data_IF_618014058741
#
_entry.id   IF_618014058741
#
_cell.length_a   1.000
_cell.length_b   1.000
_cell.length_c   1.000
_cell.angle_alpha   90.00
_cell.angle_beta   90.00
_cell.angle_gamma   90.00
#
_symmetry.space_group_name_H-M   'P 1'
#
loop_
_entity.id
_entity.type
_entity.pdbx_description
1 polymer ?
#
# COMPACT_ATOMS: atom_id res chain seq x y z
N UNK A 1 11.55 -39.04 12.27
CA UNK A 1 10.13 -38.39 12.06
C UNK A 1 10.42 -37.57 10.61
N UNK A 2 8.72 -37.47 10.44
CA UNK A 2 8.41 -36.84 9.10
C UNK A 2 9.59 -35.56 9.06
N UNK A 3 10.29 -35.41 8.57
CA UNK A 3 10.79 -34.14 7.58
C UNK A 3 9.78 -32.73 7.55
N UNK A 4 9.00 -32.56 8.96
CA UNK A 4 7.95 -31.34 8.07
C UNK A 4 8.66 -30.18 7.13
N UNK A 5 8.65 -30.12 5.81
CA UNK A 5 9.13 -29.22 5.04
C UNK A 5 8.45 -28.42 5.66
N UNK A 6 9.15 -26.90 6.09
CA UNK A 6 9.13 -26.07 6.24
C UNK A 6 8.26 -25.22 4.75
N UNK A 7 7.09 -25.10 4.19
CA UNK A 7 7.08 -24.23 3.80
C UNK A 7 7.09 -22.27 3.50
N UNK A 8 7.24 -22.13 2.72
CA UNK A 8 7.13 -20.53 2.69
C UNK A 8 5.73 -19.81 3.11
N UNK A 9 5.37 -19.30 4.04
CA UNK A 9 3.91 -18.68 4.11
C UNK A 9 2.59 -18.48 3.14
N UNK A 10 3.16 -18.15 1.58
CA UNK A 10 2.50 -18.40 0.55
C UNK A 10 2.10 -19.47 0.08
N UNK A 11 3.36 -20.33 0.22
CA UNK A 11 3.27 -21.66 -0.83
C UNK A 11 2.41 -22.46 0.55
N UNK A 12 2.46 -22.59 1.68
CA UNK A 12 1.30 -23.02 2.73
C UNK A 12 -0.27 -22.60 2.23
N UNK A 13 -0.46 -21.33 2.08
CA UNK A 13 -1.72 -21.23 1.76
C UNK A 13 -2.05 -21.86 0.81
N UNK A 14 -1.41 -21.53 -0.46
CA UNK A 14 -1.69 -21.92 -1.78
C UNK A 14 -1.69 -23.04 -1.74
N UNK A 15 -1.27 -24.36 -1.07
CA UNK A 15 -1.24 -25.72 -1.01
C UNK A 15 -2.88 -26.11 -0.69
N UNK A 16 -3.00 -25.46 0.79
CA UNK A 16 -4.11 -25.06 1.63
C UNK A 16 -5.52 -25.43 0.64
N UNK A 17 -4.93 -23.90 -0.02
CA UNK A 17 -6.44 -23.51 -1.28
C UNK A 17 -6.80 -24.56 -2.14
N UNK A 18 -5.56 -25.16 -2.75
CA UNK A 18 -5.62 -26.42 -3.89
C UNK A 18 -6.26 -27.52 -3.08
N UNK A 19 -5.78 -27.74 -2.11
CA UNK A 19 -6.62 -28.85 -1.47
C UNK A 19 -8.12 -28.59 -1.33
N UNK A 20 -8.34 -27.24 -0.52
CA UNK A 20 -9.86 -27.59 -0.56
C UNK A 20 -11.03 -26.83 -1.79
N UNK A 21 -10.29 -27.00 -3.00
CA UNK A 21 -10.64 -27.09 -4.42
C UNK A 21 -10.80 -28.57 -4.83
N UNK A 22 -9.39 -29.18 -4.73
CA UNK A 22 -9.79 -30.43 -5.35
C UNK A 22 -9.80 -31.47 -4.80
N UNK A 23 -9.74 -31.52 -3.48
CA UNK A 23 -9.83 -32.88 -2.24
C UNK A 23 -11.14 -33.01 -1.87
N UNK A 24 -11.04 -31.50 -1.09
CA UNK A 24 -12.01 -31.49 0.33
C UNK A 24 -13.57 -30.82 -0.46
N UNK A 25 -14.02 -29.90 -1.08
CA UNK A 25 -15.03 -29.13 -1.58
C UNK A 25 -16.03 -30.13 -2.36
N UNK A 26 -14.74 -31.28 -3.92
CA UNK A 26 -15.80 -32.16 -4.30
C UNK A 26 -16.04 -33.38 -3.14
N UNK A 27 -15.53 -33.75 -2.10
CA UNK A 27 -15.95 -35.02 -1.11
C UNK A 27 -17.57 -33.90 -0.12
N UNK A 28 -17.52 -32.58 -0.20
CA UNK A 28 -18.42 -32.34 0.69
C UNK A 28 -19.83 -32.14 -0.37
N UNK A 29 -20.88 -33.31 0.34
CA UNK A 29 -22.50 -33.02 -0.20
C UNK A 29 -22.96 -32.41 -0.32
N UNK A 30 -23.00 -31.67 0.67
CA UNK A 30 -23.95 -30.17 0.99
C UNK A 30 -23.86 -29.11 0.90
N UNK A 31 -24.48 -28.74 -0.02
CA UNK A 31 -24.03 -27.61 -1.00
C UNK A 31 -23.63 -26.31 -0.34
N UNK A 32 -24.12 -26.17 0.64
CA UNK A 32 -23.27 -24.71 1.32
C UNK A 32 -21.68 -24.87 2.46
N UNK A 33 -21.86 -26.45 3.11
CA UNK A 33 -20.40 -26.12 3.15
C UNK A 33 -19.38 -26.48 2.40
N UNK A 34 -20.18 -27.33 1.30
CA UNK A 34 -19.40 -27.05 -0.38
C UNK A 34 -18.80 -25.71 -0.37
N UNK A 35 -20.10 -24.83 -1.02
CA UNK A 35 -19.52 -23.04 -0.92
C UNK A 35 -18.73 -22.93 -0.14
N UNK A 36 -18.60 -22.98 1.38
CA UNK A 36 -17.99 -22.51 2.19
C UNK A 36 -16.50 -22.87 2.08
N UNK A 37 -16.11 -24.24 1.43
CA UNK A 37 -14.26 -24.81 1.24
C UNK A 37 -14.20 -24.21 -0.18
N UNK A 38 -14.79 -23.87 -1.29
CA UNK A 38 -14.29 -22.95 -2.32
C UNK A 38 -14.44 -21.82 -1.88
N UNK A 39 -14.86 -21.10 -1.54
CA UNK A 39 -14.59 -19.61 -0.72
C UNK A 39 -13.29 -19.42 0.21
N UNK A 40 -13.67 -20.12 0.99
CA UNK A 40 -12.24 -20.76 2.32
C UNK A 40 -11.16 -20.42 1.28
N UNK A 41 -10.89 -21.64 0.20
CA UNK A 41 -10.05 -21.33 -1.09
C UNK A 41 -9.24 -20.04 -1.87
N UNK A 42 -10.41 -19.31 -2.12
CA UNK A 42 -10.45 -18.01 -2.64
C UNK A 42 -10.09 -17.25 -1.76
N UNK A 43 -10.30 -16.85 -0.36
CA UNK A 43 -9.79 -16.17 0.29
C UNK A 43 -8.04 -16.61 0.77
N UNK A 44 -7.43 -17.65 0.74
CA UNK A 44 -6.03 -18.40 1.24
C UNK A 44 -5.40 -17.83 -0.04
N UNK A 45 -6.10 -18.45 -1.23
CA UNK A 45 -5.20 -17.67 -2.41
C UNK A 45 -4.86 -16.20 -2.68
N UNK A 46 -6.07 -15.33 -2.30
CA UNK A 46 -5.43 -13.78 -2.22
C UNK A 46 -4.44 -13.32 -0.74
N UNK A 47 -4.40 -13.81 0.18
CA UNK A 47 -3.43 -13.62 1.06
C UNK A 47 -2.57 -14.26 1.17
N UNK A 48 -2.41 -15.24 -0.20
CA UNK A 48 -0.85 -15.54 -0.41
C UNK A 48 -0.41 -14.77 -1.43
N UNK A 49 -1.05 -14.50 -2.26
CA UNK A 49 -0.74 -13.44 -3.00
C UNK A 49 -0.09 -11.93 -2.34
N UNK A 50 -0.66 -11.52 -1.47
CA UNK A 50 -0.70 -10.65 -0.54
C UNK A 50 0.79 -10.76 0.23
N UNK A 51 1.15 -11.70 0.51
CA UNK A 51 2.37 -12.56 1.50
C UNK A 51 3.36 -12.62 0.31
N UNK A 52 2.95 -12.51 -0.66
CA UNK A 52 4.01 -12.65 -1.54
C UNK A 52 4.77 -11.65 -2.41
N UNK A 53 3.97 -10.67 -2.45
CA UNK A 53 4.34 -9.15 -2.89
C UNK A 53 4.71 -8.55 -2.01
N UNK A 54 4.32 -8.59 -1.00
CA UNK A 54 4.49 -7.80 0.61
C UNK A 54 5.78 -6.83 0.22
N UNK A 55 6.99 -7.61 0.40
CA UNK A 55 7.69 -6.62 0.22
C UNK A 55 8.48 -6.00 -0.83
N UNK A 56 7.61 -6.61 -1.88
CA UNK A 56 7.88 -5.48 -3.21
C UNK A 56 6.80 -4.49 -3.35
N UNK A 57 5.90 -4.55 -2.44
CA UNK A 57 5.15 -3.33 -2.11
C UNK A 57 5.89 -2.36 -1.16
N UNK A 58 6.34 -3.23 -0.08
CA UNK A 58 6.96 -2.06 1.21
C UNK A 58 8.38 -1.36 0.42
N UNK A 59 9.19 -2.00 -0.86
CA UNK A 59 9.60 -1.12 -1.26
C UNK A 59 9.62 -0.02 -2.06
N UNK A 60 8.58 -0.69 -3.12
CA UNK A 60 7.76 0.32 -3.99
C UNK A 60 7.33 1.65 -3.27
N UNK A 61 6.59 1.04 -1.95
CA UNK A 61 5.90 2.27 -1.38
C UNK A 61 7.32 2.77 -0.24
N UNK A 62 8.45 2.76 -0.01
CA UNK A 62 9.91 3.18 0.28
C UNK A 62 10.26 4.29 -0.57
N UNK A 63 10.62 3.88 -1.80
CA UNK A 63 10.94 4.43 -2.82
C UNK A 63 9.89 5.55 -3.49
N UNK A 64 8.58 5.62 -3.42
CA UNK A 64 7.72 6.75 -3.42
C UNK A 64 7.51 7.73 -2.48
N UNK A 65 7.89 7.34 -1.17
CA UNK A 65 8.24 8.65 -0.48
C UNK A 65 9.23 9.32 -0.27
N UNK A 66 10.42 8.90 -0.99
CA UNK A 66 11.43 9.13 -1.23
C UNK A 66 11.67 9.91 -2.25
N UNK A 67 11.06 9.62 -3.63
CA UNK A 67 10.87 10.33 -4.31
C UNK A 67 9.74 11.56 -4.20
N UNK A 68 9.01 11.17 -4.06
CA UNK A 68 8.03 12.73 -3.09
C UNK A 68 8.66 13.74 -2.06
N UNK A 69 9.44 12.86 -1.08
CA UNK A 69 9.92 14.39 -0.49
C UNK A 69 11.32 14.92 -1.61
N UNK A 70 12.07 14.53 -2.22
CA UNK A 70 12.87 14.87 -3.24
C UNK A 70 12.24 15.48 -3.92
N UNK A 71 11.24 15.50 -4.50
CA UNK A 71 10.27 16.43 -5.78
C UNK A 71 10.10 17.51 -5.17
N UNK A 72 9.15 17.23 -4.17
CA UNK A 72 8.71 18.63 -2.83
C UNK A 72 9.87 19.76 -2.84
N UNK A 73 11.11 18.93 -2.22
CA UNK A 73 12.07 19.64 -1.57
C UNK A 73 12.54 20.22 -2.80
N UNK A 74 12.82 19.74 -4.22
CA UNK A 74 13.04 21.02 -5.35
C UNK A 74 12.07 21.84 -5.72
N UNK A 75 11.03 22.20 -5.23
CA UNK A 75 9.57 23.21 -5.42
C UNK A 75 9.91 24.14 -4.49
N UNK A 76 10.03 23.49 -3.04
CA UNK A 76 10.26 24.98 -2.44
C UNK A 76 11.29 25.53 -2.60
N UNK A 77 11.28 27.42 -2.70
CA UNK A 77 11.97 28.07 -2.65
C UNK A 77 11.75 29.49 -1.40
N UNK A 78 12.32 30.02 -1.54
CA UNK A 78 12.56 31.13 -0.28
C UNK A 78 11.05 31.54 0.21
N UNK A 79 10.13 31.90 -0.79
CA UNK A 79 8.97 32.11 -0.49
C UNK A 79 8.20 31.33 0.00
N UNK A 80 8.28 30.17 -0.43
CA UNK A 80 7.33 29.10 0.87
C UNK A 80 7.46 29.35 2.30
N UNK A 81 6.27 29.28 2.70
CA UNK A 81 6.05 29.46 3.83
C UNK A 81 6.68 28.39 4.54
N UNK A 82 7.63 28.95 6.12
CA UNK A 82 9.10 27.89 7.35
C UNK A 82 8.00 26.68 7.33
N UNK A 83 6.36 26.92 7.83
CA UNK A 83 5.92 25.76 8.58
C UNK A 83 5.67 24.61 6.99
N UNK A 84 5.83 25.18 5.81
CA UNK A 84 5.62 24.00 4.41
C UNK A 84 7.06 23.24 4.42
N UNK A 85 7.83 23.91 4.80
CA UNK A 85 9.27 23.59 4.15
C UNK A 85 9.59 23.19 5.39
N UNK A 86 9.49 22.93 6.96
CA UNK A 86 9.47 22.24 8.14
C UNK A 86 8.63 20.62 7.65
N UNK A 87 7.17 21.08 7.10
CA UNK A 87 6.44 19.33 6.47
C UNK A 87 6.96 18.52 6.21
N UNK A 88 7.43 19.49 4.77
CA UNK A 88 8.52 18.51 3.92
C UNK A 88 10.22 18.25 4.17
N UNK A 89 10.47 18.82 4.92
CA UNK A 89 11.87 17.82 5.79
C UNK A 89 11.07 16.93 6.62
N UNK A 90 10.30 17.01 7.31
CA UNK A 90 9.30 15.71 8.25
C UNK A 90 9.15 14.24 7.07
N UNK A 91 8.67 15.10 6.41
CA UNK A 91 8.94 13.80 5.32
C UNK A 91 9.60 13.42 4.71
N UNK A 92 10.73 13.79 4.34
CA UNK A 92 11.83 13.50 4.19
C UNK A 92 12.54 12.40 4.97
N UNK A 93 12.60 12.60 6.39
CA UNK A 93 13.24 12.26 7.62
C UNK A 93 12.43 10.52 7.97
N UNK A 94 10.80 11.23 8.58
CA UNK A 94 10.23 10.24 8.62
C UNK A 94 9.35 9.25 7.63
N UNK A 95 9.11 9.54 6.77
CA UNK A 95 8.48 8.37 5.51
C UNK A 95 7.12 7.94 5.49
N UNK A 96 6.75 8.03 6.16
CA UNK A 96 5.80 7.06 6.84
C UNK A 96 3.93 8.56 6.41
N UNK A 97 3.07 7.85 6.71
CA UNK A 97 1.51 8.21 6.71
C UNK A 97 1.33 9.22 7.85
N UNK A 98 1.69 9.33 8.69
CA UNK A 98 1.62 10.53 9.60
C UNK A 98 2.52 11.86 9.31
N UNK A 99 3.82 11.60 8.54
CA UNK A 99 4.34 12.88 8.27
C UNK A 99 3.36 13.25 6.95
N UNK A 100 3.15 12.34 6.06
CA UNK A 100 1.93 12.84 4.89
C UNK A 100 1.22 13.56 5.22
N UNK A 101 0.27 12.48 6.17
CA UNK A 101 -0.71 13.78 6.75
C UNK A 101 -0.40 15.22 7.48
N UNK A 102 0.63 15.15 8.28
CA UNK A 102 0.55 16.41 8.58
C UNK A 102 1.21 17.43 7.39
N UNK A 103 1.84 16.84 6.08
CA UNK A 103 2.22 17.87 5.35
C UNK A 103 0.85 17.86 4.20
N UNK A 104 -0.02 17.47 4.32
CA UNK A 104 -1.36 17.56 3.81
C UNK A 104 -2.14 18.60 4.76
N UNK A 105 -2.43 18.29 5.86
CA UNK A 105 -2.50 19.47 6.67
C UNK A 105 -2.04 20.83 6.50
N UNK A 106 -0.72 21.25 6.81
CA UNK A 106 0.41 22.04 6.73
C UNK A 106 -0.16 22.20 5.45
N UNK A 107 -0.22 22.24 4.09
CA UNK A 107 -0.65 22.50 2.79
C UNK A 107 -2.04 23.38 2.89
N UNK A 108 -2.93 22.91 3.30
CA UNK A 108 -4.37 23.49 3.01
C UNK A 108 -4.50 24.78 4.29
N UNK A 109 -3.72 24.03 5.46
CA UNK A 109 -3.53 25.83 6.21
C UNK A 109 -2.72 26.52 5.56
N UNK A 110 -1.75 26.91 4.90
CA UNK A 110 -1.01 27.45 4.31
C UNK A 110 -1.19 28.04 2.92
N UNK A 111 -2.49 27.61 2.60
CA UNK A 111 -2.72 27.90 1.06
C UNK A 111 -2.93 29.56 0.57
N UNK A 112 -3.29 30.36 1.53
CA UNK A 112 -3.62 31.74 0.99
C UNK A 112 -2.39 32.31 0.89
N UNK A 113 -0.80 31.43 1.73
CA UNK A 113 0.25 32.18 1.09
C UNK A 113 0.63 31.39 -0.17
N UNK A 114 0.75 30.73 -0.16
CA UNK A 114 0.67 29.92 -1.67
C UNK A 114 0.40 29.84 -2.45
N UNK A 115 -0.85 30.71 -2.75
CA UNK A 115 -1.45 31.42 -3.81
C UNK A 115 -1.86 29.91 -4.47
N UNK A 116 -3.06 30.17 -5.38
CA UNK A 116 -3.36 28.85 -6.18
C UNK A 116 -3.20 28.14 -6.78
N UNK A 117 -1.98 28.38 -7.62
CA UNK A 117 -1.11 27.87 -7.98
C UNK A 117 -0.44 27.00 -7.76
N UNK A 118 0.69 27.38 -6.87
CA UNK A 118 1.52 26.99 -5.99
C UNK A 118 0.87 25.90 -5.43
N UNK A 119 -0.52 26.00 -4.01
CA UNK A 119 -0.56 25.13 -3.75
C UNK A 119 -1.43 23.91 -4.87
N UNK A 120 -2.03 23.92 -5.96
CA UNK A 120 -2.32 23.29 -6.96
C UNK A 120 -1.39 22.37 -7.66
N UNK A 121 -0.43 23.02 -7.33
CA UNK A 121 1.14 22.47 -7.73
C UNK A 121 1.28 20.97 -6.79
N UNK A 122 1.55 21.50 -5.95
CA UNK A 122 2.46 20.52 -4.38
C UNK A 122 1.24 19.63 -4.06
N UNK A 123 -0.40 19.89 -4.38
CA UNK A 123 -1.32 18.78 -3.72
C UNK A 123 -1.51 18.00 -4.81
N UNK A 124 -1.20 18.42 -5.67
CA UNK A 124 -1.58 17.43 -7.20
C UNK A 124 -0.45 16.68 -7.13
N UNK A 125 0.91 17.24 -6.98
CA UNK A 125 1.88 15.84 -6.59
C UNK A 125 1.60 14.95 -5.39
N UNK A 126 1.45 15.35 -4.43
CA UNK A 126 1.24 14.49 -3.22
C UNK A 126 -0.24 13.88 -3.60
N UNK A 127 -1.07 14.04 -4.74
CA UNK A 127 -2.37 13.10 -4.57
C UNK A 127 -2.76 11.72 -5.62
N UNK A 128 -1.12 12.51 -6.57
CA UNK A 128 -0.55 11.67 -7.45
C UNK A 128 -0.06 10.41 -7.43
N UNK A 129 0.79 10.81 -6.10
CA UNK A 129 2.32 9.36 -6.00
C UNK A 129 0.66 8.61 -4.42
N UNK A 130 -0.09 9.50 -4.08
CA UNK A 130 -0.85 8.60 -2.92
C UNK A 130 -1.99 7.62 -3.68
N UNK A 131 -2.64 7.98 -5.30
CA UNK A 131 -3.27 7.73 -6.03
C UNK A 131 -2.38 6.23 -6.40
N UNK A 132 -0.82 6.07 -7.31
CA UNK A 132 -0.34 5.14 -7.45
C UNK A 132 -0.09 4.19 -6.44
N UNK A 133 0.34 4.85 -5.37
CA UNK A 133 0.45 3.98 -4.07
C UNK A 133 -1.04 2.84 -4.29
N UNK A 134 -2.18 3.39 -3.91
CA UNK A 134 -3.31 2.79 -3.87
C UNK A 134 -3.56 1.66 -4.78
N UNK A 135 -3.59 2.74 -6.47
CA UNK A 135 -3.34 1.64 -7.28
C UNK A 135 -2.59 -0.03 -7.64
N UNK A 136 -1.66 0.30 -6.58
CA UNK A 136 -0.32 -0.87 -6.74
C UNK A 136 -1.03 -1.70 -5.66
N UNK A 137 -1.19 -1.19 -4.44
CA UNK A 137 -2.15 -2.11 -3.27
C UNK A 137 -3.02 -2.47 -3.79
N UNK A 138 -3.86 -2.18 -4.94
CA UNK A 138 -5.26 -3.07 -5.07
C UNK A 138 -5.04 -4.06 -6.25
N UNK A 139 -4.04 -4.55 -6.50
CA UNK A 139 -3.60 -5.37 -7.22
C UNK A 139 -4.23 -6.79 -6.79
N UNK A 140 -4.74 -7.28 -5.29
CA UNK A 140 -4.63 -8.22 -4.53
C UNK A 140 -6.42 -8.26 -4.83
N UNK A 141 -7.27 -7.08 -5.14
CA UNK A 141 -8.69 -6.96 -4.96
C UNK A 141 -9.87 -7.44 -6.12
N UNK A 142 -8.81 -7.88 -7.21
CA UNK A 142 -9.07 -8.52 -8.66
C UNK A 142 -9.28 -10.14 -8.59
#
# INVERSE_FOLDING_TARGET
MPDYIQLAPAALLERIARTLKTDIGPAVEAAYPKTQAFMAAVVLQKLAGQLRLADDHATAGRNDMQELAAELARELDTTTPPSLRAAVQTLDHDRDTASVSRLIETLYATRSELGEEGFNSLIGRVRARLRARIDREMVYAA
#
